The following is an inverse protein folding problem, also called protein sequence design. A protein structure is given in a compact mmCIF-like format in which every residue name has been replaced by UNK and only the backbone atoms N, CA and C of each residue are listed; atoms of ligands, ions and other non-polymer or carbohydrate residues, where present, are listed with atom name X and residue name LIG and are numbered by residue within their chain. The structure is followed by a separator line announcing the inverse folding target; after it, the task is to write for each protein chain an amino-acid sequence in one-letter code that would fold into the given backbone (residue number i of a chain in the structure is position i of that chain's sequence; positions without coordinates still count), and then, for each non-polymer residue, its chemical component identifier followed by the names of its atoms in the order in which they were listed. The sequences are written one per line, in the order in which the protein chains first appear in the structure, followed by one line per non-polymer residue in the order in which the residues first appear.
data_IF_024724542799
#
_entry.id   IF_024724542799
#
_cell.length_a   1.000
_cell.length_b   1.000
_cell.length_c   1.000
_cell.angle_alpha   90.00
_cell.angle_beta   90.00
_cell.angle_gamma   90.00
#
_symmetry.space_group_name_H-M   'P 1'
#
loop_
_entity.id
_entity.type
_entity.pdbx_description
1 polymer ?
#
# COMPACT_ATOMS: atom_id res chain seq x y z
N UNK A 1 13.13 -7.63 1.24
CA UNK A 1 13.33 -8.83 2.12
C UNK A 1 14.30 -9.63 2.64
N UNK A 2 15.24 -10.16 1.76
CA UNK A 2 16.18 -11.12 2.19
C UNK A 2 17.38 -10.30 2.56
N UNK A 3 17.99 -9.07 2.71
CA UNK A 3 18.79 -8.23 3.13
C UNK A 3 18.35 -7.41 4.80
N UNK A 4 16.92 -7.48 4.49
CA UNK A 4 16.30 -7.47 5.87
C UNK A 4 15.96 -8.72 7.22
N UNK A 5 15.98 -9.57 6.45
CA UNK A 5 16.14 -10.81 7.07
C UNK A 5 17.77 -11.08 7.43
N UNK A 6 18.64 -11.20 6.98
CA UNK A 6 19.93 -10.89 7.16
C UNK A 6 20.53 -9.99 8.12
N UNK A 7 19.44 -9.24 8.56
CA UNK A 7 19.88 -7.69 9.53
C UNK A 7 19.06 -8.05 10.51
N UNK A 8 18.42 -8.98 10.75
CA UNK A 8 17.52 -9.35 11.50
C UNK A 8 16.10 -8.97 11.90
N UNK A 9 15.43 -8.63 10.77
CA UNK A 9 13.75 -8.51 10.52
C UNK A 9 12.97 -9.99 10.30
N UNK A 10 12.03 -10.13 11.08
CA UNK A 10 11.75 -11.05 11.73
C UNK A 10 12.21 -12.20 12.52
N UNK A 11 12.82 -11.42 13.61
CA UNK A 11 13.56 -12.03 14.66
C UNK A 11 13.33 -11.30 15.85
N UNK A 12 12.38 -12.13 16.98
CA UNK A 12 12.51 -10.63 18.36
C UNK A 12 13.36 -9.91 18.94
N UNK A 13 13.12 -8.84 18.62
CA UNK A 13 13.74 -7.32 18.67
C UNK A 13 15.09 -7.69 19.92
N UNK A 14 15.25 -8.37 21.10
CA UNK A 14 16.12 -8.76 22.03
C UNK A 14 17.20 -9.79 21.58
N UNK A 15 16.62 -10.47 20.64
CA UNK A 15 18.09 -11.63 20.30
C UNK A 15 18.59 -10.73 18.86
N UNK A 16 18.39 -9.11 18.42
CA UNK A 16 19.28 -8.90 17.19
C UNK A 16 20.18 -7.72 18.31
N UNK A 17 21.26 -7.64 17.64
CA UNK A 17 22.18 -6.40 18.06
C UNK A 17 21.54 -4.97 17.19
N UNK A 18 22.00 -3.94 18.53
CA UNK A 18 21.73 -2.77 18.32
C UNK A 18 22.41 -2.66 16.48
N UNK A 19 23.07 -2.28 15.93
CA UNK A 19 23.46 -2.45 14.74
C UNK A 19 22.54 -3.16 13.47
N UNK A 20 22.45 -4.16 13.82
CA UNK A 20 21.10 -4.65 13.06
C UNK A 20 19.35 -4.11 13.56
N UNK A 21 19.17 -3.82 14.20
CA UNK A 21 17.98 -2.78 14.56
C UNK A 21 17.91 -1.77 13.93
N UNK A 22 19.41 -0.80 14.06
CA UNK A 22 19.58 0.24 13.18
C UNK A 22 19.29 0.10 11.44
N UNK A 23 19.91 -1.04 10.98
CA UNK A 23 19.95 -1.75 9.70
C UNK A 23 18.54 -1.68 8.92
N UNK A 24 18.00 -2.67 10.07
CA UNK A 24 16.49 -2.95 10.07
C UNK A 24 15.10 -1.42 9.58
N UNK A 25 15.79 -0.45 10.49
CA UNK A 25 14.83 0.70 11.03
C UNK A 25 15.18 1.31 9.26
N UNK A 26 16.40 0.94 8.64
CA UNK A 26 17.23 2.18 7.49
C UNK A 26 16.56 1.64 6.43
N UNK A 27 16.35 -0.02 6.32
CA UNK A 27 15.62 -0.75 5.30
C UNK A 27 14.42 -0.73 5.39
N UNK A 28 13.72 -0.84 7.01
CA UNK A 28 11.99 -0.15 6.65
C UNK A 28 11.55 0.92 6.34
N UNK A 29 12.26 1.87 6.44
CA UNK A 29 12.12 2.97 6.08
C UNK A 29 12.37 3.44 3.94
N UNK A 30 13.26 2.50 3.61
CA UNK A 30 13.29 2.03 2.26
C UNK A 30 12.15 1.77 1.56
N UNK A 31 11.77 0.85 2.31
CA UNK A 31 10.70 0.05 1.75
C UNK A 31 9.72 0.83 1.85
N UNK A 32 9.10 1.69 2.76
CA UNK A 32 7.93 2.39 2.70
C UNK A 32 8.21 3.33 2.48
N UNK A 33 9.53 4.11 1.56
CA UNK A 33 9.48 5.05 0.44
C UNK A 33 8.95 4.30 -1.04
N UNK A 34 9.28 3.14 -1.26
CA UNK A 34 9.25 2.64 -2.54
C UNK A 34 7.86 1.89 -2.49
N UNK A 35 7.12 1.81 -1.62
CA UNK A 35 5.82 1.48 -1.34
C UNK A 35 4.76 1.98 -2.35
N UNK A 36 4.82 3.41 -1.27
CA UNK A 36 3.54 4.37 -2.01
C UNK A 36 3.80 4.08 -3.75
N UNK A 37 4.49 4.66 -4.52
CA UNK A 37 4.83 4.65 -6.09
C UNK A 37 4.52 3.02 -6.79
N UNK A 38 4.62 2.06 -5.90
CA UNK A 38 4.50 0.57 -6.52
C UNK A 38 2.96 0.24 -6.37
N UNK A 39 2.55 0.72 -5.23
CA UNK A 39 0.95 0.60 -5.68
C UNK A 39 0.32 1.29 -6.04
N UNK A 40 0.48 2.84 -6.51
CA UNK A 40 -0.07 3.35 -7.25
C UNK A 40 0.10 2.89 -8.80
N UNK A 41 0.99 2.43 -9.16
CA UNK A 41 1.30 1.45 -10.62
C UNK A 41 0.39 0.24 -10.83
N UNK A 42 0.27 -0.55 -9.68
CA UNK A 42 -0.55 -1.76 -9.88
C UNK A 42 -1.89 -1.18 -9.79
N UNK A 43 -2.16 0.01 -9.38
CA UNK A 43 -3.89 0.12 -9.06
C UNK A 43 -4.11 1.06 -10.37
N UNK A 44 -3.30 2.26 -10.67
CA UNK A 44 -3.55 2.76 -12.43
C UNK A 44 -3.04 1.82 -12.99
N UNK A 45 -2.85 0.06 -13.55
CA UNK A 45 -3.04 -0.50 -14.24
C UNK A 45 -4.19 -1.00 -14.18
N UNK A 46 -4.66 -1.80 -12.92
CA UNK A 46 -6.05 -2.34 -13.03
C UNK A 46 -7.00 -1.10 -13.48
N UNK A 47 -7.06 0.06 -13.12
CA UNK A 47 -8.03 0.91 -13.15
C UNK A 47 -7.92 1.37 -14.86
N UNK A 48 -6.92 1.56 -15.66
CA UNK A 48 -6.82 1.14 -17.21
C UNK A 48 -7.36 0.51 -17.71
N UNK A 49 -6.98 -1.08 -17.25
CA UNK A 49 -7.89 -1.81 -17.77
C UNK A 49 -9.04 -1.82 -17.57
N UNK A 50 -10.08 -1.90 -16.18
CA UNK A 50 -11.05 -1.39 -16.57
C UNK A 50 -11.66 -0.48 -17.09
N UNK A 51 -11.40 0.57 -17.46
CA UNK A 51 -11.63 1.95 -18.78
C UNK A 51 -11.48 1.29 -19.80
N UNK A 52 -10.40 0.43 -20.53
CA UNK A 52 -10.84 -0.26 -21.79
C UNK A 52 -11.49 -1.03 -22.00
N UNK A 53 -12.40 -2.07 -20.68
CA UNK A 53 -13.14 -2.95 -20.88
C UNK A 53 -14.74 -1.90 -21.11
N UNK A 54 -14.99 -0.87 -19.91
CA UNK A 54 -16.41 -0.18 -20.11
C UNK A 54 -16.29 1.08 -20.30
N UNK A 55 -15.35 1.50 -20.83
CA UNK A 55 -15.24 2.83 -21.78
C UNK A 55 -14.23 3.73 -22.69
N UNK A 56 -13.66 2.30 -23.34
CA UNK A 56 -12.76 2.53 -24.41
C UNK A 56 -13.13 3.50 -25.45
N UNK A 57 -14.35 3.91 -25.87
CA UNK A 57 -14.92 4.88 -26.47
C UNK A 57 -16.03 5.89 -26.38
N UNK A 58 -15.86 6.17 -24.86
CA UNK A 58 -16.90 6.94 -24.69
C UNK A 58 -16.41 7.97 -23.46
N UNK A 59 -17.05 9.02 -23.12
CA UNK A 59 -16.44 10.18 -21.81
C UNK A 59 -17.62 9.72 -20.67
N UNK A 60 -18.17 8.50 -20.94
CA UNK A 60 -19.36 8.67 -19.76
C UNK A 60 -18.80 8.62 -18.42
N UNK A 61 -20.37 8.52 -17.76
CA UNK A 61 -19.75 8.45 -16.25
C UNK A 61 -18.68 7.72 -15.66
N UNK A 62 -18.81 6.72 -15.69
CA UNK A 62 -17.52 5.50 -15.40
C UNK A 62 -15.97 6.28 -15.92
N UNK A 63 -15.93 6.96 -17.21
CA UNK A 63 -14.60 7.11 -17.36
C UNK A 63 -14.18 8.70 -16.81
N UNK A 64 -15.14 9.38 -15.96
CA UNK A 64 -15.03 10.60 -15.55
C UNK A 64 -14.70 9.69 -13.82
N UNK A 65 -14.97 9.06 -13.18
CA UNK A 65 -15.08 8.44 -12.07
C UNK A 65 -13.71 7.24 -12.29
N UNK A 66 -13.51 6.65 -12.81
CA UNK A 66 -11.73 6.47 -13.24
C UNK A 66 -11.28 7.28 -13.25
N UNK A 67 -11.17 8.78 -14.18
CA UNK A 67 -10.01 9.39 -14.15
C UNK A 67 -9.91 10.06 -12.61
N UNK A 68 -11.41 10.73 -11.97
CA UNK A 68 -11.21 10.97 -10.09
C UNK A 68 -10.35 10.24 -9.23
N UNK A 69 -10.49 8.65 -9.86
CA UNK A 69 -9.90 7.38 -8.62
C UNK A 69 -8.51 7.70 -9.01
N UNK A 70 -8.18 7.99 -10.62
CA UNK A 70 -6.34 8.27 -10.65
C UNK A 70 -5.94 9.43 -10.24
N UNK A 71 -6.48 10.41 -10.22
CA UNK A 71 -6.38 11.50 -9.55
C UNK A 71 -6.01 11.24 -7.86
N UNK A 72 -7.23 10.96 -7.18
CA UNK A 72 -7.59 10.92 -5.98
C UNK A 72 -6.16 10.04 -5.58
N UNK A 73 -6.01 8.69 -6.22
CA UNK A 73 -4.65 7.87 -5.84
C UNK A 73 -3.39 8.40 -5.67
N UNK A 74 -3.26 9.16 -6.50
CA UNK A 74 -2.43 10.02 -7.22
C UNK A 74 -1.55 10.92 -5.89
N UNK A 75 -2.42 12.09 -5.56
CA UNK A 75 -2.27 12.51 -4.20
C UNK A 75 -2.04 12.23 -3.37
N UNK A 76 -3.00 11.05 -3.17
CA UNK A 76 -2.47 10.55 -1.49
C UNK A 76 -1.31 9.62 -1.66
N UNK A 77 -0.86 8.48 -2.78
CA UNK A 77 0.16 8.19 -2.95
C UNK A 77 1.62 9.42 -2.90
N UNK A 78 1.59 9.99 -3.88
CA UNK A 78 2.35 11.35 -3.50
C UNK A 78 2.36 11.91 -2.38
N UNK A 79 1.62 12.28 -1.75
CA UNK A 79 1.80 12.59 -0.77
C UNK A 79 2.27 12.09 0.14
N UNK A 80 2.04 10.76 0.24
CA UNK A 80 2.49 9.48 1.51
C UNK A 80 3.96 9.47 1.50
N UNK A 81 4.46 9.32 -0.17
CA UNK A 81 5.67 9.31 -0.80
C UNK A 81 6.85 10.15 -0.16
N UNK A 82 6.15 11.29 -0.30
CA UNK A 82 7.07 12.87 0.05
C UNK A 82 7.23 12.71 1.97
N UNK A 83 5.95 12.10 2.69
CA UNK A 83 6.08 12.35 4.02
C UNK A 83 6.95 11.50 4.50
N UNK A 84 7.05 10.35 3.38
CA UNK A 84 8.25 9.03 4.41
C UNK A 84 9.66 9.32 3.32
N UNK A 85 9.72 10.33 3.10
CA UNK A 85 11.29 11.13 2.28
C UNK A 85 11.86 11.50 3.58
N UNK A 86 10.47 12.79 4.37
CA UNK A 86 11.29 13.60 4.83
C UNK A 86 10.32 13.40 6.45
N UNK A 87 10.20 11.90 6.51
CA UNK A 87 9.87 11.43 7.94
C UNK A 87 10.28 12.03 9.23
N UNK A 88 11.97 11.94 8.95
CA UNK A 88 12.49 12.95 10.22
C UNK A 88 13.28 14.09 9.79
N UNK A 89 14.08 14.67 10.46
CA UNK A 89 14.19 15.90 10.69
C UNK A 89 15.40 16.08 11.66
N UNK A 90 16.60 15.62 11.97
CA UNK A 90 17.65 15.33 10.86
C UNK A 90 17.32 13.51 10.19
N UNK A 91 17.77 13.25 8.95
CA UNK A 91 17.59 12.24 8.35
C UNK A 91 17.87 10.73 9.08
N UNK A 92 19.17 10.95 9.81
CA UNK A 92 20.02 10.51 10.69
C UNK A 92 19.46 9.99 11.78
N UNK A 93 18.34 10.66 12.46
CA UNK A 93 17.29 10.24 13.20
C UNK A 93 16.54 8.74 12.97
N UNK A 94 16.63 8.02 11.96
CA UNK A 94 15.74 7.33 11.80
C UNK A 94 16.32 6.02 12.16
N UNK A 95 17.82 5.91 11.80
CA UNK A 95 18.43 5.04 12.26
C UNK A 95 18.91 5.21 14.02
N UNK A 96 19.37 6.55 13.80
CA UNK A 96 20.22 6.92 15.34
C UNK A 96 18.90 7.42 16.19
N UNK A 97 18.02 6.79 17.20
CA UNK A 97 17.74 7.76 17.82
C UNK A 97 18.27 8.79 19.00
N UNK A 98 19.15 8.79 19.35
CA UNK A 98 20.16 9.40 20.42
C UNK A 98 20.30 11.14 19.35
N UNK A 99 19.81 11.10 18.31
CA UNK A 99 20.12 12.47 17.68
C UNK A 99 19.17 13.12 17.93
N UNK A 100 19.30 14.80 18.62
CA UNK A 100 18.22 15.68 18.77
C UNK A 100 17.15 15.98 17.45
N UNK A 101 16.52 15.89 17.58
CA UNK A 101 15.17 16.15 16.26
C UNK A 101 13.72 15.49 16.32
N UNK A 102 12.69 15.61 15.37
CA UNK A 102 11.53 15.13 15.34
C UNK A 102 11.44 14.34 13.83
N UNK A 103 10.18 13.33 14.30
CA UNK A 103 9.80 12.64 13.14
C UNK A 103 8.38 12.36 13.09
N UNK A 104 7.69 11.97 12.11
CA UNK A 104 6.26 11.98 12.04
C UNK A 104 6.37 10.82 12.68
N UNK A 105 4.92 10.52 13.16
CA UNK A 105 4.78 8.68 13.37
C UNK A 105 4.43 7.82 12.71
N UNK A 106 5.56 7.37 11.98
CA UNK A 106 5.22 5.88 10.77
C UNK A 106 4.18 5.23 11.37
N UNK A 107 3.71 5.01 12.39
CA UNK A 107 2.38 4.19 13.01
C UNK A 107 1.36 4.71 12.22
N UNK A 108 1.38 5.82 12.99
CA UNK A 108 0.37 6.55 12.22
C UNK A 108 -0.24 6.23 10.54
N UNK A 109 0.91 6.93 10.11
CA UNK A 109 0.38 7.34 8.72
C UNK A 109 0.90 6.09 8.16
N UNK A 110 1.21 4.64 8.08
CA UNK A 110 0.92 3.32 8.11
C UNK A 110 -0.48 3.18 8.02
N UNK A 111 -0.97 2.91 9.36
CA UNK A 111 -2.36 2.77 9.71
C UNK A 111 -3.64 3.74 8.77
N UNK A 112 -3.20 5.15 8.27
CA UNK A 112 -4.02 5.98 7.38
C UNK A 112 -3.81 5.55 5.74
N UNK A 113 -2.52 5.40 5.98
CA UNK A 113 -2.30 5.07 4.57
C UNK A 113 -2.89 3.55 4.15
N UNK A 114 -3.42 2.12 4.91
CA UNK A 114 -3.50 1.42 5.33
C UNK A 114 -4.87 1.39 4.90
N UNK A 115 -5.26 2.15 5.74
CA UNK A 115 -7.31 2.78 5.27
C UNK A 115 -7.81 3.36 4.06
N UNK A 116 -6.80 3.86 3.55
CA UNK A 116 -7.05 4.69 2.50
C UNK A 116 -7.25 3.83 0.81
N UNK A 117 -5.95 2.50 1.21
CA UNK A 117 -5.52 1.31 0.71
C UNK A 117 -6.70 0.92 0.13
N UNK A 118 -7.73 0.54 1.32
CA UNK A 118 -8.62 -0.52 1.61
C UNK A 118 -9.46 0.23 0.77
N UNK A 119 -10.04 1.26 1.44
CA UNK A 119 -11.43 2.40 0.57
C UNK A 119 -11.00 2.24 -0.94
N UNK A 120 -9.95 2.56 -1.68
CA UNK A 120 -9.73 2.17 -3.15
C UNK A 120 -9.85 0.97 -3.42
N UNK A 121 -9.44 0.18 -3.09
CA UNK A 121 -9.85 -0.82 -3.59
C UNK A 121 -11.05 -1.51 -3.73
N UNK A 122 -11.54 -1.34 -2.58
CA UNK A 122 -13.02 -1.78 -2.64
C UNK A 122 -13.44 -1.02 -3.30
N UNK A 123 -13.65 0.84 -4.17
CA UNK A 123 -13.69 1.36 -4.70
C UNK A 123 -13.99 0.55 -6.16
N UNK A 124 -12.55 0.62 -6.31
CA UNK A 124 -12.06 0.26 -7.70
C UNK A 124 -12.86 -1.32 -7.95
N UNK A 125 -13.24 -2.45 -6.85
CA UNK A 125 -13.96 -3.47 -7.17
C UNK A 125 -15.25 -3.13 -7.47
N UNK A 126 -15.93 -2.21 -6.97
CA UNK A 126 -17.54 -2.17 -7.32
C UNK A 126 -17.81 -1.43 -8.82
N UNK A 127 -16.68 -0.26 -8.69
CA UNK A 127 -16.60 0.10 -10.07
C UNK A 127 -16.93 -0.65 -11.36
N UNK A 128 -16.67 -2.10 -11.69
CA UNK A 128 -17.65 -2.38 -12.88
C UNK A 128 -18.93 -3.09 -12.42
N UNK A 129 -18.64 -3.60 -11.36
CA UNK A 129 -20.44 -4.25 -10.81
C UNK A 129 -21.30 -3.03 -11.39
N UNK A 130 -21.28 -1.86 -11.02
CA UNK A 130 -22.02 -0.84 -11.63
C UNK A 130 -22.14 -0.98 -12.97
N UNK A 131 -21.42 -0.97 -13.77
CA UNK A 131 -21.24 -0.98 -15.12
C UNK A 131 -21.80 -2.15 -16.25
N UNK A 132 -21.77 -3.30 -15.06
CA UNK A 132 -21.92 -4.39 -15.57
C UNK A 132 -23.46 -4.71 -15.62
N UNK A 133 -24.71 -4.26 -14.67
CA UNK A 133 -25.47 -4.16 -14.85
C UNK A 133 -26.76 -3.82 -15.83
N UNK A 134 -25.88 -3.42 -16.45
CA UNK A 134 -26.71 -2.64 -17.55
C UNK A 134 -25.84 -2.93 -18.85
N UNK A 135 -25.09 -4.72 -19.49
CA UNK A 135 -25.00 -4.58 -20.70
C UNK A 135 -24.68 -6.36 -20.56
N UNK A 136 -24.98 -6.59 -21.62
CA UNK A 136 -24.81 -7.98 -21.95
C UNK A 136 -23.82 -8.11 -22.61
N UNK A 137 -22.88 -8.68 -21.99
CA UNK A 137 -21.67 -8.67 -22.48
C UNK A 137 -20.65 -10.12 -22.99
N UNK A 138 -20.08 -9.95 -24.02
CA UNK A 138 -19.74 -11.34 -24.74
C UNK A 138 -18.51 -12.38 -24.34
N UNK A 139 -18.69 -13.32 -23.97
CA UNK A 139 -18.06 -14.27 -23.03
C UNK A 139 -16.26 -13.96 -22.94
N UNK A 140 -16.06 -13.67 -23.80
CA UNK A 140 -14.58 -13.03 -23.85
C UNK A 140 -14.19 -12.01 -22.44
N UNK A 141 -15.33 -10.68 -22.77
CA UNK A 141 -15.17 -9.82 -22.00
C UNK A 141 -15.60 -10.46 -19.99
N UNK A 142 -16.55 -11.15 -20.06
CA UNK A 142 -16.77 -12.02 -18.69
C UNK A 142 -15.79 -12.67 -18.33
N UNK A 143 -14.91 -13.47 -18.90
CA UNK A 143 -13.64 -13.82 -18.32
C UNK A 143 -12.79 -12.81 -18.26
N UNK A 144 -12.46 -12.05 -18.65
CA UNK A 144 -11.72 -11.02 -18.53
C UNK A 144 -11.72 -10.20 -16.94
N UNK A 145 -12.99 -9.86 -16.89
CA UNK A 145 -13.57 -8.97 -15.38
C UNK A 145 -13.86 -9.79 -14.65
N UNK A 146 -14.00 -11.00 -15.04
CA UNK A 146 -13.92 -12.15 -13.36
C UNK A 146 -11.98 -12.28 -13.24
N UNK A 147 -11.31 -11.72 -13.80
CA UNK A 147 -10.04 -12.29 -13.56
C UNK A 147 -9.48 -10.72 -12.64
N UNK A 148 -10.01 -9.71 -13.21
CA UNK A 148 -9.98 -8.57 -12.47
C UNK A 148 -10.67 -8.52 -10.96
N UNK A 149 -11.83 -9.36 -11.40
CA UNK A 149 -12.67 -9.20 -9.83
C UNK A 149 -11.85 -10.08 -8.85
N UNK A 150 -11.31 -11.20 -9.28
CA UNK A 150 -10.26 -12.39 -8.85
C UNK A 150 -9.41 -11.39 -8.10
N UNK A 151 -8.38 -10.81 -8.71
CA UNK A 151 -7.49 -9.80 -8.53
C UNK A 151 -7.68 -8.88 -7.56
N UNK A 152 -8.60 -7.60 -7.47
CA UNK A 152 -9.63 -7.00 -6.44
C UNK A 152 -9.55 -7.88 -6.07
N UNK A 153 -10.10 -8.51 -5.19
CA UNK A 153 -10.68 -9.04 -3.89
C UNK A 153 -9.25 -9.67 -3.06
N UNK A 154 -8.82 -10.61 -3.79
CA UNK A 154 -7.30 -10.40 -3.41
C UNK A 154 -6.50 -9.65 -2.84
N UNK A 155 -6.87 -8.65 -3.56
CA UNK A 155 -5.83 -7.44 -2.78
C UNK A 155 -6.82 -6.87 -2.06
N UNK A 156 -7.99 -6.64 -1.48
CA UNK A 156 -9.13 -6.46 -0.66
C UNK A 156 -8.29 -6.84 0.24
N UNK A 157 -8.19 -8.30 0.24
CA UNK A 157 -8.02 -9.39 1.18
C UNK A 157 -6.87 -8.72 1.73
N UNK A 158 -5.63 -8.86 1.02
CA UNK A 158 -4.34 -8.24 1.55
C UNK A 158 -4.19 -7.03 2.42
N UNK A 159 -4.54 -6.29 1.94
CA UNK A 159 -5.13 -4.81 2.26
C UNK A 159 -5.72 -4.90 4.09
N UNK A 160 -6.83 -5.85 4.35
CA UNK A 160 -7.11 -5.74 4.86
C UNK A 160 -6.22 -7.07 6.55
N UNK A 161 -5.76 -7.33 6.07
CA UNK A 161 -4.37 -8.05 6.89
C UNK A 161 -3.72 -7.35 7.32
N UNK A 162 -3.01 -6.75 6.35
CA UNK A 162 -1.99 -5.87 6.28
C UNK A 162 -2.54 -4.27 7.04
N UNK A 163 -3.72 -3.82 7.26
CA UNK A 163 -3.93 -3.40 8.51
C UNK A 163 -4.31 -3.62 9.66
N UNK A 164 -4.66 -4.76 10.13
CA UNK A 164 -4.38 -5.57 11.01
C UNK A 164 -3.46 -6.25 12.05
N UNK A 165 -2.19 -6.02 11.04
CA UNK A 165 -0.89 -6.67 11.27
C UNK A 165 -0.19 -4.92 11.95
N UNK A 166 -0.79 -3.76 11.12
CA UNK A 166 -0.25 -2.92 11.00
C UNK A 166 -0.61 -1.76 12.54
N UNK A 167 -1.86 -2.43 12.95
CA UNK A 167 -2.59 -1.83 14.51
C UNK A 167 -1.38 -2.30 15.76
N UNK A 168 -1.54 -4.61 15.42
CA UNK A 168 -0.46 -4.93 16.30
C UNK A 168 0.89 -3.94 16.30
N UNK A 169 1.51 -3.57 15.46
CA UNK A 169 2.81 -2.81 15.50
C UNK A 169 2.89 -2.07 16.43
N UNK A 170 1.61 -1.20 16.20
CA UNK A 170 1.73 0.21 17.06
C UNK A 170 1.33 -0.21 18.94
N UNK A 171 1.16 -1.89 19.08
CA UNK A 171 1.12 -2.28 20.31
C UNK A 171 1.93 -2.86 20.43
N UNK A 172 3.15 -2.79 20.59
CA UNK A 172 4.27 -4.37 20.09
C UNK A 172 5.50 -3.02 20.35
N UNK A 173 6.23 -3.55 21.37
CA UNK A 173 7.99 -3.45 21.85
C UNK A 173 8.78 -3.77 20.95
N UNK A 174 8.45 -4.57 20.02
CA UNK A 174 9.05 -6.22 19.53
C UNK A 174 8.56 -5.60 17.88
N UNK A 175 9.41 -4.41 17.22
CA UNK A 175 9.14 -3.48 16.09
C UNK A 175 9.58 -5.10 15.22
N UNK A 176 10.82 -5.31 15.15
CA UNK A 176 11.83 -6.09 14.34
C UNK A 176 11.13 -7.05 13.77
N UNK A 177 9.98 -8.13 15.07
CA UNK A 177 9.11 -9.07 14.85
C UNK A 177 8.27 -8.53 13.82
N UNK A 178 7.35 -7.76 14.37
CA UNK A 178 5.76 -7.47 14.47
C UNK A 178 5.57 -6.83 12.63
N UNK A 179 7.00 -5.88 12.18
CA UNK A 179 7.10 -5.39 11.02
C UNK A 179 7.14 -6.06 9.66
N UNK A 180 7.69 -7.40 10.30
CA UNK A 180 7.43 -8.82 9.17
C UNK A 180 6.19 -8.90 8.80
N UNK A 181 5.30 -9.21 8.94
CA UNK A 181 3.85 -9.47 8.58
C UNK A 181 3.56 -8.11 8.20
N UNK A 182 3.41 -7.24 8.13
CA UNK A 182 3.13 -5.63 7.37
C UNK A 182 3.51 -5.67 6.61
N UNK A 183 5.14 -6.17 6.25
CA UNK A 183 6.01 -6.42 4.59
C UNK A 183 5.45 -7.60 3.27
N UNK A 184 5.06 -8.39 4.39
CA UNK A 184 4.76 -9.09 3.51
C UNK A 184 3.21 -9.40 3.15
N UNK A 185 2.29 -8.93 3.74
CA UNK A 185 0.64 -8.51 2.81
C UNK A 185 0.93 -7.04 2.26
N UNK A 186 1.79 -6.31 1.93
CA UNK A 186 1.91 -4.84 1.28
C UNK A 186 1.78 -5.25 -0.34
#
# INVERSE_FOLDING_TARGET
MLLAGNAGQGRHQWNVSVAGVERVALLANILEILYPPAMFCAKFTILLQIQRIFASHQKNLIYWSIQALIGANFITYFATFVAFIFACWPREKIWNPHIPGRCISTNASIIVTSAINIISDVTILLLPLIGIKKLHLPAKKKIMVGAVFATGAFACISSIIRLVYSIQLTNTKDVTWAISPVGMWA
#
